data_IF_764378124546
#
_entry.id   IF_764378124546
#
_cell.length_a   1.000
_cell.length_b   1.000
_cell.length_c   1.000
_cell.angle_alpha   90.00
_cell.angle_beta   90.00
_cell.angle_gamma   90.00
#
_symmetry.space_group_name_H-M   'P 1'
#
loop_
_entity.id
_entity.type
_entity.pdbx_description
1 polymer ?
#
# COMPACT_ATOMS: atom_id res chain seq x y z
N UNK A 1 10.33 6.99 11.00
CA UNK A 1 10.27 5.74 11.31
C UNK A 1 8.68 4.97 11.09
N UNK A 2 8.25 4.26 10.15
CA UNK A 2 6.57 4.09 9.96
C UNK A 2 6.32 3.03 10.78
N UNK A 3 7.28 2.60 11.55
CA UNK A 3 7.09 1.37 12.95
C UNK A 3 6.29 1.95 13.95
N UNK A 4 6.95 3.19 14.21
CA UNK A 4 6.44 3.95 15.63
C UNK A 4 5.33 4.45 15.33
N UNK A 5 5.08 5.13 13.74
CA UNK A 5 3.82 5.64 13.83
C UNK A 5 2.86 4.76 13.56
N UNK A 6 2.65 3.64 13.01
CA UNK A 6 1.86 2.49 13.54
C UNK A 6 1.46 1.88 14.40
N UNK A 7 2.60 1.79 15.86
CA UNK A 7 2.22 1.72 17.00
C UNK A 7 1.17 2.48 17.52
N UNK A 8 1.89 3.94 17.33
CA UNK A 8 1.07 5.24 18.18
C UNK A 8 -0.43 5.27 17.66
N UNK A 9 -0.47 5.21 15.95
CA UNK A 9 -1.60 5.21 15.53
C UNK A 9 -2.89 3.86 16.44
N UNK A 10 -2.13 2.85 16.61
CA UNK A 10 -2.78 1.62 16.61
C UNK A 10 -2.68 1.73 18.18
N UNK A 11 -2.40 2.39 19.07
CA UNK A 11 -2.63 2.61 20.61
C UNK A 11 -3.60 3.68 20.64
N UNK A 12 -3.75 3.94 19.96
CA UNK A 12 -4.97 5.77 20.08
C UNK A 12 -6.12 5.11 19.45
N UNK A 13 -6.51 4.04 18.91
CA UNK A 13 -7.24 3.49 18.10
C UNK A 13 -7.95 2.52 18.89
N UNK A 14 -6.93 1.98 19.81
CA UNK A 14 -7.25 1.43 20.87
C UNK A 14 -7.96 1.91 22.36
N UNK A 15 -7.43 3.05 23.19
CA UNK A 15 -7.76 3.65 23.68
C UNK A 15 -9.77 4.43 23.33
N UNK A 16 -9.19 4.58 22.62
CA UNK A 16 -10.72 5.28 21.63
C UNK A 16 -11.70 4.25 21.54
N UNK A 17 -11.94 3.52 21.33
CA UNK A 17 -12.75 2.40 20.49
C UNK A 17 -12.78 1.20 21.67
N UNK A 18 -11.83 0.63 22.45
CA UNK A 18 -12.00 -0.58 23.25
C UNK A 18 -12.39 -0.49 24.58
N UNK A 19 -12.65 -1.44 25.22
CA UNK A 19 -13.33 -1.11 26.83
C UNK A 19 -11.91 -1.68 27.28
N UNK A 20 -11.60 -1.32 28.57
CA UNK A 20 -10.71 -1.48 29.44
C UNK A 20 -10.42 -3.48 29.53
N UNK A 21 -11.93 -4.18 29.64
CA UNK A 21 -11.29 -5.46 29.31
C UNK A 21 -11.10 -5.90 28.09
N UNK A 22 -11.32 -5.31 26.78
CA UNK A 22 -11.27 -5.60 26.22
C UNK A 22 -9.27 -5.29 25.61
N UNK A 23 -9.27 -4.00 26.44
CA UNK A 23 -7.89 -3.65 26.61
C UNK A 23 -6.76 -4.89 26.60
N UNK A 24 -7.17 -5.70 27.91
CA UNK A 24 -6.03 -6.64 28.76
C UNK A 24 -6.11 -8.06 27.74
N UNK A 25 -7.86 -8.20 26.95
CA UNK A 25 -7.91 -9.19 26.51
C UNK A 25 -7.52 -9.82 24.88
N UNK A 26 -7.48 -8.36 23.93
CA UNK A 26 -7.74 -8.59 22.95
C UNK A 26 -6.45 -8.18 22.54
N UNK A 27 -5.83 -8.38 21.26
CA UNK A 27 -4.47 -7.34 20.45
C UNK A 27 -4.67 -6.92 19.31
N UNK A 28 -4.52 -5.70 19.42
CA UNK A 28 -4.85 -5.06 17.68
C UNK A 28 -4.08 -5.11 17.13
N UNK A 29 -4.00 -5.04 15.93
CA UNK A 29 -2.79 -5.54 14.59
C UNK A 29 -3.59 -4.59 14.13
N UNK A 30 -2.07 -3.96 13.08
CA UNK A 30 -2.23 -3.20 11.36
C UNK A 30 -1.49 -4.56 10.56
N UNK A 31 -2.94 -4.28 10.03
CA UNK A 31 -2.29 -4.79 8.60
C UNK A 31 -2.22 -4.06 7.36
N UNK A 32 -0.99 -3.85 6.89
CA UNK A 32 -0.87 -2.88 5.79
C UNK A 32 -0.99 -3.46 4.52
N UNK A 33 -1.67 -2.81 3.61
CA UNK A 33 -1.94 -3.22 1.97
C UNK A 33 -0.95 -3.13 1.25
N UNK A 34 -0.67 -3.70 0.77
CA UNK A 34 0.98 -3.34 0.21
C UNK A 34 0.55 -3.77 -1.39
N UNK A 35 -0.46 -3.27 -2.04
CA UNK A 35 -0.55 -3.30 -3.39
C UNK A 35 -0.05 -3.03 -4.64
N UNK A 36 0.95 -1.80 -4.36
CA UNK A 36 1.77 -1.68 -5.28
C UNK A 36 3.11 -2.76 -5.49
N UNK A 37 3.33 -3.27 -4.69
CA UNK A 37 4.89 -4.23 -4.21
C UNK A 37 4.63 -5.01 -5.43
N UNK A 38 3.57 -5.50 -5.83
CA UNK A 38 3.79 -6.57 -7.52
C UNK A 38 3.11 -5.62 -8.62
N UNK A 39 3.01 -4.42 -8.36
CA UNK A 39 2.44 -4.12 -9.82
C UNK A 39 3.47 -3.38 -10.78
N UNK A 40 3.81 -4.40 -11.93
CA UNK A 40 4.74 -3.93 -12.73
C UNK A 40 3.84 -3.45 -13.81
N UNK A 41 3.89 -1.82 -14.00
CA UNK A 41 3.49 -1.05 -15.04
C UNK A 41 4.17 -0.65 -16.21
N UNK A 42 3.91 -1.18 -17.74
CA UNK A 42 5.10 -1.35 -18.81
C UNK A 42 5.57 0.21 -19.08
N UNK A 43 4.99 1.34 -18.20
CA UNK A 43 5.64 2.68 -18.34
C UNK A 43 7.29 2.57 -17.79
N UNK A 44 7.29 2.13 -16.09
CA UNK A 44 8.15 2.37 -15.78
C UNK A 44 9.71 1.81 -16.58
N UNK A 45 10.16 0.42 -17.92
CA UNK A 45 10.79 0.13 -18.55
C UNK A 45 11.28 0.97 -19.42
N UNK A 46 9.99 1.98 -19.55
CA UNK A 46 10.10 3.14 -21.12
C UNK A 46 11.06 3.43 -20.17
N UNK A 47 10.97 4.53 -18.94
CA UNK A 47 12.16 5.41 -18.50
C UNK A 47 12.98 4.84 -17.99
N UNK A 48 13.59 3.65 -17.71
CA UNK A 48 14.87 3.48 -17.93
C UNK A 48 15.87 3.46 -18.61
N UNK A 49 14.74 2.96 -20.10
CA UNK A 49 15.52 2.61 -21.60
C UNK A 49 15.97 3.99 -21.96
N UNK A 50 14.76 5.06 -21.40
CA UNK A 50 15.42 6.59 -22.00
C UNK A 50 16.35 7.58 -20.64
N UNK A 51 16.44 7.15 -19.84
CA UNK A 51 17.33 7.75 -18.94
C UNK A 51 18.59 7.04 -18.61
N UNK A 52 19.83 7.83 -18.13
CA UNK A 52 21.14 8.04 -18.28
C UNK A 52 20.99 7.06 -17.17
N UNK A 53 22.52 6.07 -16.70
CA UNK A 53 22.19 5.80 -15.35
C UNK A 53 22.82 7.03 -14.11
N UNK A 54 23.31 7.98 -14.29
CA UNK A 54 23.73 8.71 -13.42
C UNK A 54 22.46 9.34 -12.79
N UNK A 55 21.21 9.59 -13.02
CA UNK A 55 19.78 10.10 -12.75
C UNK A 55 19.22 9.14 -12.04
N UNK A 56 19.56 8.72 -11.16
CA UNK A 56 18.60 7.27 -10.15
C UNK A 56 17.61 8.61 -9.45
N UNK A 57 17.83 9.77 -8.77
CA UNK A 57 17.40 10.56 -8.18
C UNK A 57 16.08 11.21 -9.22
N UNK A 58 16.06 11.69 -10.27
CA UNK A 58 14.96 12.19 -11.01
C UNK A 58 14.11 10.98 -11.72
N UNK A 59 14.69 9.82 -11.76
CA UNK A 59 13.88 8.58 -11.82
C UNK A 59 13.29 8.33 -10.97
N UNK A 60 13.48 8.57 -9.18
CA UNK A 60 12.83 8.47 -8.29
C UNK A 60 11.73 9.37 -8.42
N UNK A 61 12.26 10.59 -8.56
CA UNK A 61 10.98 11.60 -8.45
C UNK A 61 10.38 11.52 -9.44
N UNK A 62 10.20 11.45 -11.26
CA UNK A 62 9.64 11.11 -11.66
C UNK A 62 8.41 9.87 -11.96
N UNK A 63 8.79 8.23 -11.50
CA UNK A 63 7.84 7.51 -11.22
C UNK A 63 7.15 7.83 -9.85
N UNK A 64 7.55 8.60 -8.81
CA UNK A 64 6.80 8.73 -7.71
C UNK A 64 5.62 10.14 -7.99
N UNK A 65 5.57 10.63 -9.49
CA UNK A 65 5.00 11.90 -9.39
C UNK A 65 3.99 12.32 -10.84
N UNK A 66 4.58 11.78 -11.81
CA UNK A 66 4.37 11.99 -13.33
C UNK A 66 3.97 10.46 -13.77
N UNK A 67 4.46 9.62 -13.03
CA UNK A 67 3.78 8.25 -13.58
C UNK A 67 2.28 7.85 -13.14
N UNK A 68 2.58 7.84 -11.73
CA UNK A 68 1.20 7.94 -10.69
C UNK A 68 0.15 8.32 -11.82
N UNK A 69 0.24 9.50 -11.64
CA UNK A 69 -0.80 10.69 -12.80
C UNK A 69 -1.05 10.09 -13.89
N UNK A 70 -0.08 10.01 -14.90
CA UNK A 70 -0.63 9.24 -16.13
C UNK A 70 -0.63 7.43 -15.86
N UNK A 71 -0.63 6.97 -15.16
CA UNK A 71 -1.34 5.54 -14.84
C UNK A 71 -3.05 5.83 -14.62
N UNK A 72 -3.28 6.77 -13.51
CA UNK A 72 -4.38 6.99 -13.26
C UNK A 72 -5.35 7.64 -14.73
N UNK A 73 -4.73 8.32 -15.68
CA UNK A 73 -5.09 8.98 -16.86
C UNK A 73 -5.53 7.49 -17.86
N UNK A 74 -4.42 6.48 -17.72
CA UNK A 74 -4.74 5.59 -18.89
C UNK A 74 -5.80 4.81 -18.49
N UNK A 75 -6.94 4.27 -19.48
CA UNK A 75 -7.98 3.19 -18.88
C UNK A 75 -7.24 1.97 -18.85
N UNK A 76 -6.52 1.89 -19.33
CA UNK A 76 -5.46 0.13 -19.45
C UNK A 76 -4.96 -0.16 -17.99
N UNK A 77 -3.72 0.81 -17.41
CA UNK A 77 -3.01 0.93 -16.45
C UNK A 77 -4.13 1.33 -15.29
N UNK A 78 -4.91 2.07 -15.29
CA UNK A 78 -6.24 2.18 -14.16
C UNK A 78 -7.10 1.24 -14.16
N UNK A 79 -7.19 0.05 -14.68
CA UNK A 79 -7.67 -1.36 -14.88
C UNK A 79 -6.64 -2.20 -13.93
N UNK A 80 -5.54 -1.87 -14.10
CA UNK A 80 -4.75 -3.02 -13.72
C UNK A 80 -4.69 -2.67 -12.25
N UNK A 81 -4.50 -1.11 -11.78
CA UNK A 81 -4.18 -0.82 -10.35
C UNK A 81 -5.40 -1.30 -9.58
N UNK A 82 -6.60 -0.88 -10.17
CA UNK A 82 -8.19 -1.06 -9.49
C UNK A 82 -7.59 -2.73 -9.31
N UNK A 83 -7.44 -3.39 -10.35
CA UNK A 83 -7.51 -5.03 -9.62
C UNK A 83 -6.21 -5.18 -8.90
N UNK A 84 -5.17 -5.33 -8.84
CA UNK A 84 -4.13 -4.79 -7.79
C UNK A 84 -4.72 -4.36 -6.74
N UNK A 85 -5.11 -3.17 -6.44
CA UNK A 85 -5.44 -2.78 -5.27
C UNK A 85 -6.98 -4.15 -4.24
N UNK A 86 -7.83 -4.48 -5.43
CA UNK A 86 -8.76 -5.19 -4.95
C UNK A 86 -8.70 -6.35 -4.89
N UNK A 87 -7.79 -6.96 -5.37
CA UNK A 87 -7.25 -8.61 -5.32
C UNK A 87 -6.62 -8.14 -3.89
N UNK A 88 -5.70 -6.93 -3.38
CA UNK A 88 -4.39 -7.30 -2.43
C UNK A 88 -5.89 -7.09 -1.21
N UNK A 89 -6.62 -6.10 -1.46
CA UNK A 89 -7.87 -6.12 -0.29
C UNK A 89 -8.79 -7.61 -0.02
N UNK A 90 -9.11 -8.14 -1.14
CA UNK A 90 -9.42 -9.51 -0.84
C UNK A 90 -8.61 -10.69 -0.06
N UNK A 91 -7.57 -10.42 -0.81
CA UNK A 91 -6.38 -11.80 0.27
C UNK A 91 -6.16 -11.16 1.62
N UNK A 92 -6.47 -9.73 1.71
CA UNK A 92 -5.88 -9.38 3.77
C UNK A 92 -7.71 -9.63 3.91
N UNK A 93 -8.76 -9.27 3.65
CA UNK A 93 -9.93 -9.88 4.10
C UNK A 93 -10.19 -11.19 4.50
N UNK A 94 -9.71 -12.00 3.31
CA UNK A 94 -9.75 -13.70 3.80
C UNK A 94 -9.00 -13.87 4.96
N UNK A 95 -7.82 -12.96 4.85
CA UNK A 95 -6.90 -13.44 6.29
C UNK A 95 -7.44 -12.86 7.28
N UNK A 96 -8.11 -12.17 7.39
CA UNK A 96 -8.65 -11.54 8.62
C UNK A 96 -9.74 -12.58 8.73
N UNK A 97 -11.15 -13.31 7.80
CA UNK A 97 -11.72 -13.96 8.19
C UNK A 97 -10.96 -15.29 8.86
N UNK A 98 -10.00 -15.92 8.53
CA UNK A 98 -9.58 -17.00 8.77
C UNK A 98 -8.74 -16.89 10.25
N UNK A 99 -8.21 -15.42 10.49
CA UNK A 99 -8.08 -15.74 12.16
C UNK A 99 -8.93 -15.37 13.35
N UNK A 100 -10.16 -14.67 12.69
CA UNK A 100 -11.03 -14.32 13.67
C UNK A 100 -12.33 -15.16 12.93
N UNK A 101 -12.23 -16.53 13.43
CA UNK A 101 -13.66 -17.57 12.88
C UNK A 101 -15.07 -16.59 13.84
#
# INVERSE_FOLDING_TARGET
>A
DDVGNFRHITASLTERHLTSYQRGTQRVLYIPCQWRRGLKLSGETAVEKITLDGVRGLRVTLSATVHDVLYYMSPIYCQDIIDSVSNQLNKLYLKFLKRNP
#
